data_IF_493701213431
#
_entry.id   IF_493701213431
#
_cell.length_a   1.000
_cell.length_b   1.000
_cell.length_c   1.000
_cell.angle_alpha   90.00
_cell.angle_beta   90.00
_cell.angle_gamma   90.00
#
_symmetry.space_group_name_H-M   'P 1'
#
loop_
_entity.id
_entity.type
_entity.pdbx_description
1 polymer ?
#
# COMPACT_ATOMS: atom_id res chain seq x y z
N UNK A 1 -17.64 -24.69 25.40
CA UNK A 1 -17.89 -23.92 26.57
C UNK A 1 -16.52 -22.84 26.19
N UNK A 2 -16.99 -21.83 25.52
CA UNK A 2 -16.10 -20.57 24.90
C UNK A 2 -16.12 -19.71 26.45
N UNK A 3 -15.02 -19.65 26.95
CA UNK A 3 -14.81 -18.93 28.41
C UNK A 3 -14.55 -17.66 27.49
N UNK A 4 -15.19 -16.78 27.71
CA UNK A 4 -15.64 -15.20 27.50
C UNK A 4 -14.41 -14.73 28.48
N UNK A 5 -12.82 -14.14 27.97
CA UNK A 5 -12.10 -13.26 28.85
C UNK A 5 -12.10 -12.18 28.54
N UNK A 6 -12.61 -11.34 29.48
CA UNK A 6 -13.43 -10.08 29.99
C UNK A 6 -11.91 -9.78 29.43
N UNK A 7 -11.63 -9.30 28.52
CA UNK A 7 -10.23 -8.44 28.39
C UNK A 7 -11.22 -7.11 28.45
N UNK A 8 -10.61 -6.40 29.14
CA UNK A 8 -10.73 -4.96 29.57
C UNK A 8 -10.40 -4.26 28.33
N UNK A 9 -11.00 -3.66 27.63
CA UNK A 9 -10.65 -2.74 26.65
C UNK A 9 -9.72 -1.87 27.19
N UNK A 10 -8.30 -2.04 27.37
CA UNK A 10 -7.05 -1.27 27.83
C UNK A 10 -6.68 -0.51 26.46
N UNK A 11 -7.14 0.67 26.43
CA UNK A 11 -7.03 1.69 25.09
C UNK A 11 -6.15 1.52 24.48
N UNK A 12 -5.84 0.47 22.86
CA UNK A 12 -5.31 0.29 21.84
C UNK A 12 -4.44 1.25 21.24
N UNK A 13 -3.48 1.92 21.76
CA UNK A 13 -2.75 3.08 21.33
C UNK A 13 -3.13 2.95 20.02
N UNK A 14 -3.62 4.25 19.35
CA UNK A 14 -4.20 4.36 17.89
C UNK A 14 -3.04 4.22 17.10
N UNK A 15 -3.02 3.43 15.59
CA UNK A 15 -1.85 3.22 15.05
C UNK A 15 -0.88 4.19 13.99
N UNK A 16 -2.30 4.92 13.85
CA UNK A 16 -2.07 6.60 13.38
C UNK A 16 -0.93 7.40 14.28
N UNK A 17 -0.92 7.47 15.43
CA UNK A 17 0.01 8.07 16.34
C UNK A 17 1.31 8.04 15.98
N UNK A 18 1.72 6.36 16.01
CA UNK A 18 2.92 6.38 15.14
C UNK A 18 3.65 6.38 13.87
N UNK A 19 2.28 6.44 12.80
CA UNK A 19 2.29 6.40 11.50
C UNK A 19 2.77 8.17 11.12
N UNK A 20 2.41 8.64 11.93
CA UNK A 20 2.16 10.77 12.03
C UNK A 20 4.15 10.41 12.52
N UNK A 21 4.68 9.62 13.59
CA UNK A 21 5.93 10.02 13.97
C UNK A 21 7.04 9.52 12.63
N UNK A 22 6.79 8.38 11.89
CA UNK A 22 7.32 8.07 10.70
C UNK A 22 7.23 8.63 9.86
N UNK A 23 6.18 9.16 9.43
CA UNK A 23 5.99 10.21 8.56
C UNK A 23 6.68 11.52 8.36
N UNK A 24 6.78 12.14 10.18
CA UNK A 24 7.37 13.25 10.27
C UNK A 24 8.79 12.76 9.97
N UNK A 25 9.74 11.67 10.51
CA UNK A 25 10.92 11.29 10.63
C UNK A 25 11.55 11.46 9.27
N UNK A 26 11.19 11.20 8.05
CA UNK A 26 10.81 11.29 6.87
C UNK A 26 10.66 12.62 6.23
N UNK A 27 10.32 13.68 6.65
CA UNK A 27 10.01 14.73 6.24
C UNK A 27 9.33 15.07 5.36
N UNK A 28 8.25 14.09 5.08
CA UNK A 28 7.27 13.86 4.56
C UNK A 28 5.76 14.92 4.73
N UNK A 29 5.13 15.32 4.18
CA UNK A 29 3.57 16.28 3.81
C UNK A 29 2.53 15.10 4.38
N UNK A 30 2.34 15.79 5.79
CA UNK A 30 0.70 15.08 6.33
C UNK A 30 -0.16 15.47 6.38
N UNK A 31 -1.29 14.77 6.41
CA UNK A 31 -2.68 15.87 7.16
C UNK A 31 -3.31 14.24 7.99
N UNK A 32 -3.47 14.56 9.20
CA UNK A 32 -4.24 13.86 10.24
C UNK A 32 -5.75 14.49 9.89
N UNK A 33 -6.95 13.32 8.93
CA UNK A 33 -8.27 13.97 8.85
C UNK A 33 -9.33 13.86 9.67
N UNK A 34 -8.75 12.59 10.67
CA UNK A 34 -9.22 12.24 12.16
C UNK A 34 -8.72 11.54 12.51
N UNK A 35 -9.17 10.99 13.69
CA UNK A 35 -8.63 9.97 15.24
C UNK A 35 -8.78 8.53 13.98
N UNK A 36 -9.60 9.04 12.91
CA UNK A 36 -9.47 7.21 11.92
C UNK A 36 -8.70 7.38 10.39
N UNK A 37 -8.60 8.53 10.24
CA UNK A 37 -7.81 8.65 9.22
C UNK A 37 -6.87 9.58 8.90
N UNK A 38 -5.46 9.44 8.54
CA UNK A 38 -4.59 10.05 8.13
C UNK A 38 -4.22 9.69 6.32
N UNK A 39 -3.79 11.07 5.45
CA UNK A 39 -3.09 10.88 4.38
C UNK A 39 -1.61 11.58 5.05
N UNK A 40 -0.79 10.85 3.76
CA UNK A 40 0.47 11.63 3.76
C UNK A 40 1.43 11.47 1.99
N UNK A 41 2.13 11.97 1.94
CA UNK A 41 2.65 12.19 0.37
C UNK A 41 3.97 11.65 0.66
N UNK A 42 4.40 10.62 -0.27
CA UNK A 42 6.13 10.22 -0.21
C UNK A 42 7.03 10.07 -1.57
N UNK A 43 7.77 10.89 -1.49
CA UNK A 43 8.42 10.79 -2.91
C UNK A 43 8.75 9.68 -3.11
N UNK A 44 8.70 8.95 -4.74
CA UNK A 44 9.36 8.44 -5.50
C UNK A 44 10.49 8.41 -6.23
N UNK A 45 10.96 7.38 -7.00
CA UNK A 45 12.08 7.72 -8.01
C UNK A 45 11.17 7.62 -9.40
N UNK A 46 9.99 7.22 -9.47
CA UNK A 46 9.56 6.86 -10.59
C UNK A 46 8.06 8.22 -10.67
N UNK A 47 7.59 8.38 -9.50
CA UNK A 47 6.52 9.55 -8.75
C UNK A 47 6.08 9.67 -7.46
N UNK A 48 5.81 10.63 -7.48
CA UNK A 48 5.15 10.55 -5.99
C UNK A 48 3.74 9.69 -5.37
N UNK A 49 4.11 9.14 -4.30
CA UNK A 49 3.20 8.06 -3.85
C UNK A 49 2.15 9.02 -2.59
N UNK A 50 0.58 8.76 -3.13
CA UNK A 50 -0.35 8.90 -2.06
C UNK A 50 -0.35 7.64 -0.93
N UNK A 51 0.14 8.17 0.31
CA UNK A 51 -0.04 7.39 1.33
C UNK A 51 -1.37 7.17 2.34
N UNK A 52 -2.12 6.50 2.01
CA UNK A 52 -3.79 6.41 3.19
C UNK A 52 -3.67 5.49 4.23
N UNK A 53 -4.01 6.13 5.38
CA UNK A 53 -4.12 5.32 6.44
C UNK A 53 -5.81 5.55 7.14
N UNK A 54 -6.03 4.32 7.47
CA UNK A 54 -7.51 3.90 7.74
C UNK A 54 -7.54 3.02 8.99
N UNK A 55 -7.89 3.60 10.52
CA UNK A 55 -8.02 2.79 11.31
C UNK A 55 -9.63 2.65 12.24
N UNK A 56 -9.56 1.17 12.04
CA UNK A 56 -11.11 0.90 12.61
C UNK A 56 -10.59 0.33 13.78
N UNK A 57 -11.32 0.99 15.09
CA UNK A 57 -11.58 1.05 16.12
C UNK A 57 -12.00 -0.25 16.69
N UNK A 58 -13.09 -0.75 16.07
CA UNK A 58 -14.34 -1.87 16.16
C UNK A 58 -13.74 -2.97 16.28
N UNK A 59 -12.80 -3.12 14.90
CA UNK A 59 -12.23 -4.70 14.71
C UNK A 59 -10.46 -4.62 14.71
N UNK A 60 -10.28 -3.08 15.37
CA UNK A 60 -8.99 -2.78 15.37
C UNK A 60 -7.96 -3.38 14.19
N UNK A 61 -8.24 -2.65 13.06
CA UNK A 61 -7.58 -2.93 12.05
C UNK A 61 -7.19 -2.01 11.44
N UNK A 62 -5.57 -1.61 11.06
CA UNK A 62 -5.80 -0.42 10.21
C UNK A 62 -5.61 -0.88 8.52
N UNK A 63 -6.08 -0.15 7.71
CA UNK A 63 -5.85 -0.35 6.03
C UNK A 63 -4.72 0.78 5.73
N UNK A 64 -3.92 0.25 5.14
CA UNK A 64 -3.08 1.10 4.34
C UNK A 64 -3.17 0.76 2.98
N UNK A 65 -2.89 2.04 2.09
CA UNK A 65 -3.01 2.52 0.73
C UNK A 65 -2.12 3.10 0.41
N UNK A 66 -1.05 2.69 -0.86
CA UNK A 66 -0.29 3.38 -1.31
C UNK A 66 -0.53 3.32 -2.82
N UNK A 67 -1.04 4.96 -3.09
CA UNK A 67 -1.65 5.25 -4.64
C UNK A 67 -0.44 5.90 -5.65
N UNK A 68 -0.45 5.79 -6.56
CA UNK A 68 0.24 5.92 -7.85
C UNK A 68 -0.43 7.09 -8.07
N UNK A 69 0.79 8.12 -8.74
CA UNK A 69 0.11 9.36 -9.64
C UNK A 69 -0.14 8.93 -10.42
N UNK A 70 -1.24 8.25 -10.71
CA UNK A 70 -1.63 7.49 -12.42
C UNK A 70 -2.62 6.79 -12.68
N UNK A 71 -3.57 7.62 -13.59
CA UNK A 71 -4.70 7.82 -14.07
C UNK A 71 -4.98 6.33 -15.33
N UNK A 72 -5.74 5.48 -14.94
CA UNK A 72 -5.77 4.69 -15.97
C UNK A 72 -7.16 4.52 -17.04
N UNK A 73 -6.83 4.90 -18.47
CA UNK A 73 -8.14 4.95 -19.51
C UNK A 73 -8.83 3.69 -19.25
N UNK A 74 -10.09 3.96 -19.19
CA UNK A 74 -11.09 2.29 -19.03
C UNK A 74 -10.35 1.55 -19.91
N UNK A 75 -10.76 2.18 -21.24
CA UNK A 75 -10.21 0.96 -22.44
C UNK A 75 -8.99 0.22 -22.19
N UNK A 76 -7.92 0.55 -21.26
CA UNK A 76 -6.55 -0.28 -20.75
C UNK A 76 -6.99 -0.87 -19.74
N UNK A 77 -8.24 -0.88 -18.67
CA UNK A 77 -8.19 -1.42 -17.79
C UNK A 77 -8.35 -3.12 -17.25
N UNK A 78 -9.01 -3.54 -18.59
CA UNK A 78 -8.47 -5.32 -18.63
C UNK A 78 -7.68 -5.73 -18.95
N UNK A 79 -6.61 -5.03 -19.58
CA UNK A 79 -4.98 -5.60 -19.46
C UNK A 79 -4.82 -5.44 -18.19
N UNK A 80 -4.61 -4.10 -17.45
CA UNK A 80 -4.17 -3.96 -16.06
C UNK A 80 -4.72 -4.79 -15.13
N UNK A 81 -6.03 -5.32 -15.11
CA UNK A 81 -6.66 -6.21 -13.95
C UNK A 81 -5.64 -7.54 -13.82
N UNK A 82 -5.34 -8.08 -15.37
CA UNK A 82 -4.59 -9.47 -15.50
C UNK A 82 -3.08 -8.54 -15.08
N UNK A 83 -2.19 -7.80 -15.42
CA UNK A 83 -0.99 -7.40 -14.99
C UNK A 83 -1.27 -7.77 -13.60
N UNK A 84 -2.38 -7.02 -13.19
CA UNK A 84 -2.40 -6.70 -11.42
C UNK A 84 -2.63 -8.10 -10.72
N UNK A 85 -3.51 -9.41 -11.63
CA UNK A 85 -3.19 -10.48 -10.61
C UNK A 85 -2.00 -11.41 -11.18
N UNK A 86 -1.36 -10.90 -12.06
CA UNK A 86 0.24 -11.49 -11.93
C UNK A 86 0.92 -10.97 -11.21
N UNK A 87 1.11 -9.70 -10.86
CA UNK A 87 1.51 -8.82 -9.86
C UNK A 87 1.42 -9.38 -8.55
N UNK A 88 0.38 -9.83 -8.63
CA UNK A 88 0.37 -10.04 -6.22
C UNK A 88 0.29 -11.31 -6.22
N UNK A 89 1.18 -12.36 -7.59
CA UNK A 89 1.22 -13.81 -6.97
C UNK A 89 3.18 -13.89 -6.70
N UNK A 90 3.30 -12.58 -6.92
CA UNK A 90 5.27 -12.02 -6.88
C UNK A 90 4.76 -10.97 -5.46
N UNK A 91 3.84 -11.36 -4.93
CA UNK A 91 3.88 -10.24 -3.49
C UNK A 91 4.05 -11.16 -2.24
N UNK A 92 5.11 -10.80 -1.51
CA UNK A 92 5.01 -11.75 -0.07
C UNK A 92 3.95 -10.56 1.01
N UNK A 93 3.68 -9.76 0.86
CA UNK A 93 2.20 -8.69 1.36
C UNK A 93 1.43 -7.85 0.61
N UNK A 94 0.53 -7.37 1.25
CA UNK A 94 -0.73 -6.95 0.17
C UNK A 94 -1.19 -7.50 -0.68
N UNK A 95 -1.59 -6.20 -1.66
CA UNK A 95 -2.34 -6.74 -2.73
C UNK A 95 -2.17 -5.59 -3.79
N UNK A 96 -1.84 -5.45 -5.18
CA UNK A 96 -2.14 -4.33 -5.88
C UNK A 96 -3.45 -4.47 -6.54
N UNK A 97 -4.62 -3.39 -6.57
CA UNK A 97 -5.66 -3.15 -6.80
C UNK A 97 -6.02 -1.82 -7.83
N UNK A 98 -7.19 -1.62 -8.17
CA UNK A 98 -7.33 -0.16 -8.95
C UNK A 98 -8.71 0.23 -8.14
N UNK A 99 -8.64 1.58 -7.93
CA UNK A 99 -9.29 2.79 -7.00
C UNK A 99 -10.69 2.80 -8.05
N UNK A 100 -12.08 2.41 -7.68
CA UNK A 100 -13.10 2.35 -8.76
C UNK A 100 -13.37 3.68 -9.49
N UNK A 101 -13.22 4.72 -8.51
CA UNK A 101 -14.07 6.04 -9.26
C UNK A 101 -12.80 6.30 -10.24
N UNK A 102 -11.84 6.31 -9.74
CA UNK A 102 -10.76 7.22 -10.50
C UNK A 102 -9.63 6.61 -11.44
N UNK A 103 -9.66 5.45 -10.98
CA UNK A 103 -8.85 4.40 -12.14
C UNK A 103 -7.16 4.36 -11.61
N UNK A 104 -7.15 4.50 -10.46
CA UNK A 104 -5.78 4.70 -9.88
C UNK A 104 -5.23 3.45 -9.66
N UNK A 105 -4.34 2.88 -9.55
CA UNK A 105 -3.39 1.79 -9.29
C UNK A 105 -3.22 2.01 -7.84
N UNK A 106 -2.93 1.20 -7.08
CA UNK A 106 -2.87 1.00 -5.50
C UNK A 106 -2.42 -0.08 -5.04
N UNK A 107 -1.45 0.05 -4.10
CA UNK A 107 -1.23 -0.96 -3.29
C UNK A 107 -2.00 -1.07 -2.16
N UNK A 108 -2.75 -2.36 -1.34
CA UNK A 108 -2.99 -2.37 -0.22
C UNK A 108 -2.93 -3.10 0.44
N UNK A 109 -2.81 -2.92 2.07
CA UNK A 109 -2.46 -3.50 2.87
C UNK A 109 -3.32 -3.70 4.73
N UNK A 110 -3.96 -4.84 4.92
CA UNK A 110 -4.69 -4.72 6.38
C UNK A 110 -3.73 -5.01 7.41
N UNK A 111 -3.88 -4.61 8.43
CA UNK A 111 -2.95 -4.67 9.72
C UNK A 111 -4.00 -5.11 11.07
N UNK A 112 -4.11 -6.42 11.27
CA UNK A 112 -4.40 -6.78 12.24
C UNK A 112 -3.98 -6.81 13.63
N UNK A 113 -4.46 -5.75 14.40
CA UNK A 113 -3.88 -5.03 16.04
C UNK A 113 -4.45 -5.97 17.30
N UNK A 114 -5.47 -6.37 16.88
CA UNK A 114 -6.23 -7.53 18.39
C UNK A 114 -4.86 -7.75 18.80
N UNK A 115 -5.12 -7.36 20.11
CA UNK A 115 -4.26 -9.08 20.96
C UNK A 115 -2.92 -8.32 21.06
N UNK A 116 -2.56 -7.08 19.78
CA UNK A 116 -1.23 -7.02 20.41
C UNK A 116 -1.17 -5.45 21.19
N UNK A 117 -0.50 -5.35 21.57
CA UNK A 117 -0.31 -3.96 22.46
C UNK A 117 -0.30 -2.88 21.35
N UNK A 118 -0.91 -2.81 20.41
CA UNK A 118 -0.60 -1.92 19.33
C UNK A 118 0.61 -2.52 17.93
N UNK A 119 0.80 -1.77 16.95
CA UNK A 119 1.92 -1.90 16.11
C UNK A 119 2.68 -1.82 16.53
N UNK A 120 4.42 -2.38 16.33
CA UNK A 120 5.42 -1.60 16.90
C UNK A 120 5.97 -0.98 16.05
N UNK A 121 6.54 0.25 16.30
CA UNK A 121 7.42 1.54 15.00
C UNK A 121 7.89 0.76 13.86
N UNK A 122 8.52 -0.38 14.16
CA UNK A 122 9.56 -1.05 13.42
C UNK A 122 8.79 -1.81 12.46
N UNK A 123 7.61 -2.29 12.70
CA UNK A 123 6.74 -3.14 11.99
C UNK A 123 5.78 -2.42 10.84
N UNK A 124 5.50 -0.72 11.48
CA UNK A 124 4.78 0.25 11.08
C UNK A 124 5.92 0.79 9.77
N UNK A 125 6.80 0.73 9.83
CA UNK A 125 8.35 1.42 8.90
C UNK A 125 8.04 0.37 7.96
N UNK A 126 8.69 -0.86 8.09
CA UNK A 126 8.82 -1.94 7.18
C UNK A 126 7.53 -2.13 6.51
N UNK A 127 6.46 -1.39 6.76
CA UNK A 127 5.02 -1.81 6.06
C UNK A 127 5.33 -0.55 4.95
N UNK A 128 5.42 0.59 5.57
CA UNK A 128 5.33 1.79 4.08
C UNK A 128 6.69 1.67 3.39
N UNK A 129 7.88 0.89 3.84
CA UNK A 129 8.88 0.18 3.12
C UNK A 129 8.76 -0.15 1.71
N UNK A 130 8.29 -1.61 2.17
CA UNK A 130 7.43 -2.93 1.40
C UNK A 130 6.51 -2.24 0.10
N UNK A 131 5.90 -1.59 0.70
CA UNK A 131 4.82 -0.85 -0.37
C UNK A 131 5.50 0.02 -1.06
N UNK A 132 6.07 0.83 -0.77
CA UNK A 132 6.69 2.03 -1.93
C UNK A 132 7.94 1.01 -3.05
N UNK A 133 8.80 -0.38 -1.82
CA UNK A 133 9.56 -0.83 -2.84
C UNK A 133 8.85 -2.01 -4.05
N UNK A 134 7.43 -2.15 -3.32
CA UNK A 134 6.85 -2.97 -4.22
C UNK A 134 6.15 -1.91 -5.19
N UNK A 135 5.66 -1.11 -5.10
CA UNK A 135 5.04 -0.04 -6.02
C UNK A 135 6.55 0.50 -7.21
N UNK A 136 7.15 1.02 -6.31
CA UNK A 136 8.16 1.28 -7.30
C UNK A 136 8.86 -0.27 -8.14
N UNK A 137 9.10 -0.97 -7.83
CA UNK A 137 9.41 -2.19 -8.33
C UNK A 137 8.45 -2.57 -9.62
N UNK A 138 7.35 -2.57 -9.44
CA UNK A 138 6.19 -2.75 -10.27
C UNK A 138 5.67 -1.45 -11.32
N UNK A 139 6.13 -0.16 -10.67
CA UNK A 139 5.77 0.80 -11.90
C UNK A 139 5.84 0.45 -13.51
N UNK A 140 7.37 -0.02 -13.99
CA UNK A 140 7.79 0.10 -15.40
C UNK A 140 6.97 -0.95 -15.76
N UNK A 141 6.24 -1.80 -15.21
CA UNK A 141 5.76 -2.80 -15.78
C UNK A 141 4.00 -2.22 -15.98
N UNK A 142 3.19 -1.28 -15.47
CA UNK A 142 2.19 -0.62 -15.28
C UNK A 142 2.54 0.25 -16.64
N UNK A 143 3.17 0.50 -17.09
CA UNK A 143 3.70 1.75 -17.93
C UNK A 143 4.13 1.16 -19.20
N UNK A 144 4.77 -0.32 -19.17
CA UNK A 144 4.67 -1.12 -20.44
C UNK A 144 3.55 -1.70 -21.22
N UNK A 145 1.71 -2.28 -19.65
CA UNK A 145 1.16 -2.35 -20.62
C UNK A 145 0.25 -0.79 -20.92
N UNK A 146 0.41 -0.01 -20.06
CA UNK A 146 -0.54 1.32 -20.72
C UNK A 146 0.21 2.13 -22.03
N UNK A 147 1.04 2.06 -22.05
CA UNK A 147 1.88 3.24 -23.03
C UNK A 147 3.24 2.16 -24.25
N UNK A 148 3.52 1.34 -23.20
CA UNK A 148 4.54 0.35 -24.48
C UNK A 148 3.67 -0.91 -25.06
N UNK A 149 2.46 -0.72 -24.98
CA UNK A 149 1.63 -2.17 -25.82
C UNK A 149 1.98 -3.37 -25.55
N UNK A 150 2.73 -3.63 -24.44
CA UNK A 150 3.30 -5.13 -24.22
C UNK A 150 1.63 -5.52 -23.42
N UNK A 151 1.91 -7.69 -23.97
CA UNK A 151 1.02 -8.21 -23.27
C UNK A 151 0.97 -7.73 -21.40
N UNK A 152 0.10 -8.25 -20.74
CA UNK A 152 0.86 -8.05 -18.57
C UNK A 152 2.05 -8.83 -18.79
N UNK A 153 1.70 -10.28 -19.46
CA UNK A 153 3.03 -11.44 -19.55
C UNK A 153 4.24 -10.78 -19.67
N UNK A 154 4.32 -10.13 -20.39
CA UNK A 154 5.58 -9.38 -21.25
C UNK A 154 5.83 -8.25 -20.30
N UNK A 155 5.09 -7.43 -20.00
CA UNK A 155 5.53 -6.28 -19.45
C UNK A 155 6.07 -6.67 -18.20
N UNK A 156 5.34 -7.40 -17.20
CA UNK A 156 5.85 -8.19 -16.25
C UNK A 156 7.27 -8.65 -16.13
N UNK A 157 7.57 -9.93 -17.07
CA UNK A 157 8.76 -10.11 -17.50
C UNK A 157 9.96 -9.24 -17.79
N UNK A 158 9.51 -7.76 -18.86
CA UNK A 158 10.33 -7.20 -19.00
C UNK A 158 10.81 -6.08 -17.70
N UNK A 159 9.60 -5.62 -16.56
CA UNK A 159 10.31 -4.73 -15.60
C UNK A 159 11.16 -5.73 -14.57
N UNK A 160 10.37 -6.84 -14.66
CA UNK A 160 11.57 -7.98 -13.56
C UNK A 160 12.52 -8.07 -14.13
N UNK A 161 13.42 -7.89 -14.98
CA UNK A 161 14.86 -8.15 -15.80
C UNK A 161 15.41 -7.01 -15.64
N UNK A 162 15.19 -5.41 -15.66
CA UNK A 162 15.97 -4.38 -15.25
C UNK A 162 16.21 -4.38 -14.12
N UNK A 163 14.67 -4.69 -12.84
CA UNK A 163 15.38 -4.30 -11.73
C UNK A 163 16.36 -5.23 -11.07
N UNK A 164 17.39 -6.26 -11.81
CA UNK A 164 17.85 -7.09 -11.23
C UNK A 164 19.57 -6.36 -11.60
N UNK A 165 19.43 -4.93 -12.05
CA UNK A 165 20.31 -4.52 -12.92
C UNK A 165 21.18 -3.89 -11.93
N UNK A 166 20.51 -3.03 -10.68
CA UNK A 166 20.63 -1.81 -10.13
C UNK A 166 20.84 -2.59 -8.43
N UNK A 167 22.55 -2.96 -8.33
CA UNK A 167 22.21 -3.56 -6.81
C UNK A 167 24.25 -3.52 -6.58
#
# INVERSE_FOLDING_TARGET
MSASLTTSFDNAANPLDMMEQIVAANEWEFDRRSDSEMAAEAPGHWCDYGLFFNWSHEISVMHFTCAFDLKVPEKQRGALFELLALANEKLWLGHFGLEGNEGMPVFRHAVLLRGTNGASAESLEDLVDIALTECERFFPAFQFVLWGGKSPADALAAAMLDCVGEA
#
